data_IF_499851203042
#
_entry.id   IF_499851203042
#
_cell.length_a   1.000
_cell.length_b   1.000
_cell.length_c   1.000
_cell.angle_alpha   90.00
_cell.angle_beta   90.00
_cell.angle_gamma   90.00
#
_symmetry.space_group_name_H-M   'P 1'
#
loop_
_entity.id
_entity.type
_entity.pdbx_description
1 polymer ?
#
# COMPACT_ATOMS: atom_id res chain seq x y z
N UNK A 1 -6.55 11.10 -7.28
CA UNK A 1 -6.58 10.76 -6.12
C UNK A 1 -6.04 9.09 -6.90
N UNK A 2 -4.49 9.04 -7.04
CA UNK A 2 -3.96 7.54 -7.48
C UNK A 2 -2.81 7.19 -6.24
N UNK A 3 -2.44 6.09 -6.08
CA UNK A 3 -1.32 5.65 -5.71
C UNK A 3 0.10 5.12 -6.25
N UNK A 4 0.63 5.77 -6.75
CA UNK A 4 2.31 5.71 -7.03
C UNK A 4 3.32 5.35 -6.89
N UNK A 5 3.67 3.77 -6.76
CA UNK A 5 4.75 3.29 -6.15
C UNK A 5 6.60 4.18 -6.32
N UNK A 6 7.04 4.63 -5.47
CA UNK A 6 8.56 5.06 -6.42
C UNK A 6 9.60 4.07 -7.27
N UNK A 7 8.83 3.12 -7.38
CA UNK A 7 9.47 2.20 -8.12
C UNK A 7 8.96 2.24 -9.71
N UNK A 8 7.64 2.54 -9.57
CA UNK A 8 7.44 3.06 -11.19
C UNK A 8 7.91 4.50 -12.03
N UNK A 9 7.67 4.22 -13.12
CA UNK A 9 7.91 4.95 -14.10
C UNK A 9 6.64 5.87 -14.98
N UNK A 10 6.68 7.04 -15.29
CA UNK A 10 5.35 7.82 -15.46
C UNK A 10 5.65 8.13 -16.56
N UNK A 11 5.50 8.28 -17.55
CA UNK A 11 6.11 9.53 -18.84
C UNK A 11 5.27 10.49 -18.85
N UNK A 12 5.99 11.84 -19.35
CA UNK A 12 5.66 13.21 -19.14
C UNK A 12 4.35 13.15 -19.98
N UNK A 13 4.04 13.71 -18.98
CA UNK A 13 2.09 14.07 -19.71
C UNK A 13 1.04 13.17 -19.24
N UNK A 14 1.32 12.24 -19.15
CA UNK A 14 0.25 10.66 -18.67
C UNK A 14 -0.35 11.77 -16.91
N UNK A 15 -2.09 11.37 -17.45
CA UNK A 15 -2.77 11.78 -16.12
C UNK A 15 -3.45 9.85 -16.07
N UNK A 16 -3.46 10.24 -13.88
CA UNK A 16 -3.10 8.93 -13.41
C UNK A 16 -4.77 9.57 -13.18
N UNK A 17 -5.74 8.47 -12.77
CA UNK A 17 -7.00 8.94 -11.97
C UNK A 17 -7.52 7.40 -11.17
N UNK A 18 -7.77 7.72 -9.56
CA UNK A 18 -8.42 6.09 -9.40
C UNK A 18 -7.61 5.48 -9.59
N UNK A 19 -6.25 5.36 -9.51
CA UNK A 19 -5.73 3.86 -9.75
C UNK A 19 -4.55 3.33 -8.65
N UNK A 20 -4.09 2.26 -8.91
CA UNK A 20 -3.02 1.51 -8.02
C UNK A 20 -1.74 1.59 -9.20
N UNK A 21 -0.60 2.14 -9.15
CA UNK A 21 0.10 1.58 -9.89
C UNK A 21 1.27 1.36 -8.99
N UNK A 22 1.47 0.01 -9.01
CA UNK A 22 2.54 -0.71 -7.76
C UNK A 22 4.25 -0.80 -8.71
N UNK A 23 4.73 -1.51 -8.04
CA UNK A 23 6.16 -2.11 -8.33
C UNK A 23 6.43 -1.88 -9.50
N UNK A 24 7.52 -1.69 -10.55
CA UNK A 24 7.99 -2.03 -11.97
C UNK A 24 7.05 -1.84 -12.70
N UNK A 25 6.17 -1.06 -12.16
CA UNK A 25 5.08 -0.51 -13.86
C UNK A 25 5.72 0.58 -14.51
N UNK A 26 5.52 0.80 -15.56
CA UNK A 26 5.61 1.70 -16.70
C UNK A 26 4.76 2.31 -17.41
N UNK A 27 4.41 3.10 -17.23
CA UNK A 27 3.60 4.17 -18.18
C UNK A 27 4.12 5.30 -19.19
N UNK A 28 3.90 4.78 -20.34
CA UNK A 28 4.57 5.86 -21.20
C UNK A 28 4.13 7.09 -21.32
N UNK A 29 4.08 8.35 -22.33
CA UNK A 29 4.21 9.18 -22.74
C UNK A 29 2.58 9.59 -22.98
N UNK A 30 1.92 10.88 -22.55
CA UNK A 30 0.52 11.41 -23.20
C UNK A 30 -0.30 10.25 -22.17
N UNK A 31 -0.15 9.44 -21.65
CA UNK A 31 -1.09 8.06 -21.67
C UNK A 31 -2.45 8.72 -19.97
N UNK A 32 -3.51 8.43 -20.45
CA UNK A 32 -5.10 8.36 -19.54
C UNK A 32 -4.90 6.94 -18.99
N UNK A 33 -4.56 7.23 -17.99
CA UNK A 33 -4.99 5.63 -16.82
C UNK A 33 -6.08 6.23 -15.53
N UNK A 34 -7.32 5.35 -15.52
CA UNK A 34 -8.22 5.30 -14.84
C UNK A 34 -8.56 3.94 -14.53
N UNK A 35 -8.61 3.61 -12.88
CA UNK A 35 -9.98 2.92 -12.02
C UNK A 35 -9.31 1.45 -12.18
N UNK A 36 -7.77 1.13 -12.55
CA UNK A 36 -7.10 0.18 -12.69
C UNK A 36 -6.00 0.00 -11.70
N UNK A 37 -5.52 -1.49 -11.16
CA UNK A 37 -4.23 -1.90 -10.75
C UNK A 37 -3.26 -1.93 -11.68
N UNK A 38 -2.31 -1.83 -11.85
CA UNK A 38 -0.92 -1.97 -12.54
C UNK A 38 -0.27 -2.26 -11.60
N UNK A 39 1.03 -3.73 -11.46
CA UNK A 39 1.41 -4.50 -11.33
C UNK A 39 2.77 -4.97 -12.15
N UNK A 40 3.61 -3.83 -12.82
CA UNK A 40 4.88 -4.58 -13.44
C UNK A 40 4.66 -4.65 -14.87
N UNK A 41 3.04 -3.99 -15.66
CA UNK A 41 2.86 -3.71 -16.39
C UNK A 41 3.46 -2.86 -16.93
N UNK A 42 3.88 -2.61 -18.38
CA UNK A 42 4.13 -1.56 -19.17
C UNK A 42 3.50 -1.25 -20.10
N UNK A 43 2.76 -0.22 -20.19
CA UNK A 43 1.45 0.85 -20.77
C UNK A 43 1.95 1.80 -22.33
N UNK A 44 2.01 1.50 -23.38
CA UNK A 44 2.44 2.06 -24.69
C UNK A 44 2.21 3.68 -24.69
N UNK A 45 2.82 4.29 -24.99
CA UNK A 45 2.40 5.98 -25.25
C UNK A 45 1.30 6.16 -25.58
N UNK A 46 0.37 7.56 -25.13
CA UNK A 46 -0.68 7.75 -26.40
C UNK A 46 -1.58 6.70 -26.24
N UNK A 47 -1.98 6.20 -24.57
CA UNK A 47 -2.98 5.20 -24.01
C UNK A 47 -3.78 5.73 -23.37
N UNK A 48 -4.85 5.72 -23.65
CA UNK A 48 -6.14 5.61 -22.32
C UNK A 48 -6.32 3.82 -21.76
N UNK A 49 -6.21 3.41 -20.57
CA UNK A 49 -6.47 2.84 -20.07
C UNK A 49 -7.20 2.93 -18.98
N UNK A 50 -8.85 2.25 -19.38
CA UNK A 50 -9.89 2.45 -18.62
C UNK A 50 -10.56 1.12 -18.12
N UNK A 51 -10.36 0.73 -16.26
CA UNK A 51 -10.90 0.04 -16.11
C UNK A 51 -12.48 -0.33 -15.53
N UNK A 52 -13.40 -1.38 -15.45
CA UNK A 52 -14.34 -1.06 -14.85
C UNK A 52 -15.12 -2.56 -14.33
N UNK A 53 -15.75 -2.18 -13.09
CA UNK A 53 -16.50 -3.04 -13.11
C UNK A 53 -17.94 -3.21 -13.89
N UNK A 54 -18.33 -3.94 -13.78
CA UNK A 54 -19.58 -4.37 -14.76
C UNK A 54 -20.70 -4.77 -13.89
N UNK A 55 -21.92 -4.97 -14.17
CA UNK A 55 -23.27 -5.18 -13.31
C UNK A 55 -23.08 -6.55 -12.92
N UNK A 56 -22.66 -7.24 -13.93
CA UNK A 56 -22.51 -8.84 -13.51
C UNK A 56 -21.48 -9.07 -12.26
N UNK A 57 -21.16 -8.17 -11.69
CA UNK A 57 -19.78 -8.37 -10.45
C UNK A 57 -18.28 -8.46 -11.67
N UNK A 58 -18.12 -8.97 -12.66
CA UNK A 58 -16.93 -9.08 -13.01
C UNK A 58 -16.48 -7.61 -13.92
N UNK A 59 -15.52 -7.75 -14.88
CA UNK A 59 -14.17 -6.77 -14.83
C UNK A 59 -13.67 -6.51 -16.57
N UNK A 60 -13.52 -5.36 -16.59
CA UNK A 60 -13.44 -5.43 -18.04
C UNK A 60 -12.55 -4.10 -17.71
N UNK A 61 -11.35 -3.90 -18.79
CA UNK A 61 -10.61 -3.11 -18.83
C UNK A 61 -10.41 -2.55 -20.09
N UNK A 62 -10.81 -1.14 -20.86
CA UNK A 62 -10.97 -0.55 -21.97
C UNK A 62 -9.72 0.23 -22.37
N UNK A 63 -8.75 -0.23 -23.66
CA UNK A 63 -7.62 0.25 -23.85
C UNK A 63 -8.08 0.65 -25.25
N UNK A 64 -7.32 2.25 -25.59
CA UNK A 64 -7.34 2.42 -26.92
C UNK A 64 -6.49 3.47 -27.02
N UNK A 65 -6.02 4.81 -28.17
CA UNK A 65 -5.16 5.65 -28.31
C UNK A 65 -5.99 6.72 -28.27
N UNK A 66 -5.25 7.80 -27.76
CA UNK A 66 -5.29 8.83 -27.15
C UNK A 66 -6.15 9.98 -28.17
N UNK A 67 -6.05 9.69 -29.32
CA UNK A 67 -6.41 9.90 -30.92
C UNK A 67 -7.15 9.27 -31.48
N UNK A 68 -7.77 7.81 -30.68
CA UNK A 68 -8.84 6.95 -31.62
C UNK A 68 -10.03 8.08 -31.56
N UNK A 69 -10.80 7.58 -32.60
CA UNK A 69 -12.15 7.68 -32.65
C UNK A 69 -12.96 6.74 -33.19
N UNK A 70 -13.50 6.78 -31.76
CA UNK A 70 -14.83 5.19 -31.59
C UNK A 70 -15.68 5.35 -32.78
N UNK A 71 -16.36 6.27 -33.24
CA UNK A 71 -17.11 6.41 -34.57
C UNK A 71 -16.04 5.83 -36.20
N UNK A 72 -15.27 5.25 -35.95
CA UNK A 72 -13.93 5.16 -36.93
C UNK A 72 -13.95 3.57 -36.60
N UNK A 73 -13.29 2.63 -37.53
CA UNK A 73 -13.30 1.50 -37.60
C UNK A 73 -11.99 1.39 -37.73
N UNK A 74 -11.45 2.03 -36.33
CA UNK A 74 -9.79 1.81 -36.42
C UNK A 74 -9.57 2.12 -35.34
N UNK A 75 -8.53 1.08 -34.61
CA UNK A 75 -7.65 1.22 -33.21
C UNK A 75 -5.91 1.12 -33.24
N UNK A 76 -5.09 2.24 -32.48
CA UNK A 76 -4.47 2.33 -32.51
C UNK A 76 -3.73 2.09 -34.69
N UNK A 77 -4.00 2.84 -35.32
CA UNK A 77 -3.99 2.65 -36.46
C UNK A 77 -4.27 1.91 -37.40
N UNK A 78 -4.89 0.80 -36.30
CA UNK A 78 -5.15 -0.75 -37.53
C UNK A 78 -6.43 -0.46 -37.70
N UNK A 79 -6.62 -1.31 -38.58
CA UNK A 79 -8.22 -1.46 -39.18
C UNK A 79 -8.62 -2.37 -38.64
N UNK A 80 -10.37 -2.27 -38.17
CA UNK A 80 -11.02 -3.02 -37.60
C UNK A 80 -12.40 -3.50 -38.16
N UNK A 81 -13.09 -4.54 -38.26
CA UNK A 81 -14.34 -4.71 -39.00
C UNK A 81 -15.51 -3.99 -38.96
N UNK A 82 -15.57 -3.29 -37.80
CA UNK A 82 -16.74 -2.29 -37.58
C UNK A 82 -16.28 -1.46 -36.68
N UNK A 83 -16.92 -0.13 -36.38
CA UNK A 83 -16.40 0.65 -35.84
C UNK A 83 -16.11 0.58 -33.98
N UNK A 84 -14.67 1.09 -33.76
CA UNK A 84 -14.76 1.01 -32.43
C UNK A 84 -15.47 1.05 -31.53
N UNK A 85 -16.03 1.60 -31.56
CA UNK A 85 -17.44 1.72 -30.28
C UNK A 85 -18.27 0.72 -30.70
N UNK A 86 -18.61 -0.37 -31.33
CA UNK A 86 -19.29 -1.60 -31.35
C UNK A 86 -18.32 -3.06 -31.64
N UNK A 87 -17.18 -2.67 -31.53
CA UNK A 87 -15.87 -3.81 -31.77
C UNK A 87 -15.97 -4.54 -30.09
N UNK A 88 -16.62 -5.82 -30.36
CA UNK A 88 -16.34 -6.36 -29.43
C UNK A 88 -15.14 -7.26 -29.00
N UNK A 89 -14.16 -6.42 -28.72
CA UNK A 89 -12.89 -6.91 -28.91
C UNK A 89 -12.11 -6.85 -27.07
N UNK A 90 -12.64 -6.00 -26.19
CA UNK A 90 -12.44 -6.41 -24.81
C UNK A 90 -12.61 -7.64 -24.28
N UNK A 91 -11.66 -8.04 -23.32
CA UNK A 91 -12.08 -9.24 -22.44
C UNK A 91 -12.68 -9.09 -21.52
N UNK A 92 -13.90 -10.29 -20.77
CA UNK A 92 -14.38 -9.58 -19.43
C UNK A 92 -13.74 -11.24 -18.81
N UNK A 93 -13.64 -10.05 -17.40
CA UNK A 93 -12.32 -11.15 -16.58
C UNK A 93 -13.30 -11.55 -15.08
N UNK A 94 -12.81 -12.33 -14.38
CA UNK A 94 -12.91 -12.26 -13.10
C UNK A 94 -12.63 -11.33 -11.95
N UNK A 95 -11.69 -10.54 -12.33
CA UNK A 95 -10.77 -9.26 -11.31
C UNK A 95 -10.18 -8.65 -12.61
N UNK A 96 -9.80 -7.20 -11.44
CA UNK A 96 -9.50 -6.51 -12.38
C UNK A 96 -8.32 -6.47 -12.94
N UNK A 97 -7.17 -7.35 -12.36
CA UNK A 97 -5.51 -7.76 -12.10
C UNK A 97 -5.86 -8.56 -13.62
N UNK A 98 -6.51 -9.70 -13.78
CA UNK A 98 -6.64 -10.44 -14.97
C UNK A 98 -7.40 -9.46 -16.17
N UNK A 99 -8.32 -8.42 -16.20
CA UNK A 99 -8.54 -7.40 -17.12
C UNK A 99 -7.84 -6.91 -17.63
N UNK A 100 -6.74 -6.17 -16.81
CA UNK A 100 -5.56 -5.88 -17.10
C UNK A 100 -4.47 -6.71 -18.27
N UNK A 101 -4.33 -7.93 -17.80
CA UNK A 101 -3.31 -8.49 -18.21
C UNK A 101 -4.08 -9.07 -19.55
N UNK A 102 -5.29 -9.86 -19.88
CA UNK A 102 -6.03 -9.66 -20.99
C UNK A 102 -6.00 -9.05 -21.77
N UNK A 103 -6.57 -7.60 -21.39
CA UNK A 103 -6.59 -6.38 -22.33
C UNK A 103 -4.98 -5.98 -22.92
N UNK A 104 -3.76 -6.16 -22.55
CA UNK A 104 -2.53 -5.98 -22.44
C UNK A 104 -2.32 -7.26 -23.76
N UNK A 105 -2.50 -8.32 -23.59
CA UNK A 105 -2.40 -9.50 -24.33
C UNK A 105 -3.52 -9.32 -25.63
N UNK A 106 -4.53 -9.01 -25.25
CA UNK A 106 -5.18 -8.49 -26.78
C UNK A 106 -4.75 -7.61 -27.42
N UNK A 107 -4.33 -6.34 -26.69
CA UNK A 107 -3.43 -5.75 -27.76
C UNK A 107 -2.14 -5.61 -28.47
N UNK A 108 -1.70 -6.70 -27.80
CA UNK A 108 -0.42 -7.35 -28.90
C UNK A 108 -0.61 -8.36 -29.71
N UNK A 109 -1.86 -8.98 -29.59
CA UNK A 109 -2.71 -9.40 -31.04
C UNK A 109 -3.23 -8.48 -32.04
N UNK A 110 -3.32 -7.40 -31.54
CA UNK A 110 -3.98 -6.70 -32.65
C UNK A 110 -5.74 -6.38 -32.65
N UNK A 111 -5.94 -6.47 -31.02
CA UNK A 111 -7.39 -6.70 -30.37
C UNK A 111 -8.46 -7.27 -31.75
N UNK A 112 -8.18 -9.14 -31.86
CA UNK A 112 -9.14 -9.87 -32.29
C UNK A 112 -10.75 -9.74 -31.99
N UNK A 113 -11.81 -9.77 -33.02
CA UNK A 113 -13.00 -9.81 -32.29
C UNK A 113 -13.11 -11.08 -31.57
N UNK A 114 -14.16 -10.61 -30.28
CA UNK A 114 -13.99 -12.09 -29.48
C UNK A 114 -15.67 -12.70 -29.43
N UNK A 115 -16.08 -13.78 -29.43
CA UNK A 115 -17.32 -14.37 -29.05
C UNK A 115 -17.68 -13.79 -27.74
N UNK A 116 -16.98 -13.58 -26.43
CA UNK A 116 -16.94 -13.67 -24.94
C UNK A 116 -16.69 -12.10 -25.09
N UNK A 117 -16.26 -11.20 -26.24
CA UNK A 117 -15.66 -10.28 -25.45
C UNK A 117 -16.60 -8.91 -25.50
N UNK A 118 -16.70 -7.70 -25.17
CA UNK A 118 -17.57 -6.41 -25.12
C UNK A 118 -16.51 -5.28 -25.76
N UNK A 119 -18.11 -4.81 -26.15
CA UNK A 119 -17.62 -3.36 -26.81
C UNK A 119 -17.24 -2.24 -25.84
N UNK A 120 -17.02 -1.09 -26.25
CA UNK A 120 -16.83 0.05 -25.68
C UNK A 120 -18.14 0.40 -25.45
N UNK A 121 -19.18 0.17 -26.29
CA UNK A 121 -20.77 0.91 -25.98
C UNK A 121 -21.25 -0.37 -25.60
N UNK A 122 -21.38 -1.44 -24.84
CA UNK A 122 -21.40 -2.13 -24.13
C UNK A 122 -20.98 -2.52 -22.54
N UNK A 123 -19.98 -2.26 -22.61
CA UNK A 123 -19.14 -1.83 -21.16
C UNK A 123 -19.84 -0.66 -20.74
N UNK A 124 -19.72 0.40 -21.64
CA UNK A 124 -20.59 2.03 -20.96
C UNK A 124 -22.00 1.70 -20.19
N UNK A 125 -22.32 0.74 -20.83
CA UNK A 125 -24.12 0.58 -20.66
C UNK A 125 -23.73 -0.37 -19.30
N UNK A 126 -22.93 -1.65 -19.35
CA UNK A 126 -23.10 -2.40 -18.01
C UNK A 126 -22.31 -1.88 -17.08
N UNK A 127 -21.91 -0.56 -17.20
CA UNK A 127 -20.85 -0.44 -15.85
C UNK A 127 -21.61 -0.29 -14.58
N UNK A 128 -20.95 -0.75 -13.28
CA UNK A 128 -21.46 -0.33 -12.43
C UNK A 128 -21.10 0.74 -11.73
N UNK A 129 -21.93 1.89 -11.66
CA UNK A 129 -21.42 2.84 -11.44
C UNK A 129 -21.55 2.93 -9.57
N UNK A 130 -22.34 2.24 -8.72
CA UNK A 130 -22.31 2.21 -7.44
C UNK A 130 -20.69 1.41 -6.97
N UNK A 131 -19.84 1.01 -7.72
CA UNK A 131 -18.46 0.43 -7.65
C UNK A 131 -17.74 1.58 -7.09
N UNK A 132 -18.26 2.58 -7.87
CA UNK A 132 -16.68 3.92 -7.71
C UNK A 132 -16.18 4.44 -6.52
N UNK A 133 -17.42 4.49 -5.58
CA UNK A 133 -17.13 4.81 -4.36
C UNK A 133 -16.30 4.23 -3.42
N UNK A 134 -16.63 2.89 -3.47
CA UNK A 134 -15.70 2.15 -2.98
C UNK A 134 -14.24 1.51 -3.44
N UNK A 135 -14.28 1.48 -4.84
CA UNK A 135 -13.37 1.95 -5.82
C UNK A 135 -12.14 3.00 -5.06
N UNK A 136 -12.70 4.59 -4.51
CA UNK A 136 -12.09 5.18 -4.56
C UNK A 136 -11.52 4.92 -3.63
N UNK A 137 -12.43 5.02 -2.21
CA UNK A 137 -11.79 4.44 -0.81
C UNK A 137 -11.04 3.64 -0.66
N UNK A 138 -10.89 2.55 -1.63
CA UNK A 138 -9.25 1.33 -1.54
C UNK A 138 -8.43 2.20 -2.22
N UNK A 139 -8.53 2.83 -3.53
CA UNK A 139 -7.35 3.64 -3.53
C UNK A 139 -6.69 4.77 -2.55
N UNK A 140 -7.73 5.48 -2.21
CA UNK A 140 -7.45 6.27 -0.95
C UNK A 140 -6.68 5.97 0.59
N UNK A 141 -7.38 4.56 0.72
CA UNK A 141 -6.65 3.75 1.81
C UNK A 141 -5.95 3.45 1.76
N UNK A 142 -5.00 2.94 0.20
CA UNK A 142 -3.89 2.56 0.23
C UNK A 142 -3.09 3.80 0.21
N UNK A 143 -3.18 5.30 -0.49
CA UNK A 143 -2.09 6.18 -0.17
C UNK A 143 -2.17 6.51 1.38
N UNK A 144 -2.95 6.63 1.87
CA UNK A 144 -2.90 6.89 3.14
C UNK A 144 -1.72 5.91 4.28
N UNK A 145 -2.55 4.67 4.15
CA UNK A 145 -1.35 3.45 4.83
C UNK A 145 0.33 3.65 3.72
N UNK A 146 0.44 4.07 2.96
CA UNK A 146 1.71 4.03 2.48
C UNK A 146 2.23 5.49 3.41
N UNK A 147 1.67 6.77 3.26
CA UNK A 147 2.01 8.19 4.10
C UNK A 147 2.57 7.34 5.42
N UNK A 148 1.78 6.97 6.31
CA UNK A 148 1.99 5.98 7.73
C UNK A 148 2.87 5.39 7.80
N UNK A 149 3.71 4.37 6.63
CA UNK A 149 4.42 3.10 6.61
C UNK A 149 5.90 4.48 6.60
N UNK A 150 5.66 5.09 5.43
CA UNK A 150 6.41 5.77 5.14
C UNK A 150 7.06 7.18 6.21
N UNK A 151 6.61 7.66 7.01
CA UNK A 151 6.45 8.33 8.14
C UNK A 151 7.03 7.44 9.59
N UNK A 152 6.40 5.85 9.35
CA UNK A 152 7.33 5.90 10.62
C UNK A 152 8.85 4.57 9.83
N UNK A 153 9.22 4.67 8.47
CA UNK A 153 10.55 4.12 8.55
C UNK A 153 11.30 5.79 8.61
N UNK A 154 10.96 6.98 7.39
CA UNK A 154 11.69 7.93 8.09
C UNK A 154 11.92 8.31 9.52
N UNK A 155 11.45 7.55 10.38
CA UNK A 155 10.95 8.09 11.97
C UNK A 155 10.86 9.17 12.08
N UNK A 156 9.71 9.71 11.61
CA UNK A 156 9.02 10.96 11.49
C UNK A 156 8.22 11.41 13.22
N UNK A 157 8.16 12.09 13.21
CA UNK A 157 6.91 12.53 14.22
C UNK A 157 6.05 12.09 14.37
N UNK A 158 5.44 10.74 14.89
CA UNK A 158 4.37 10.15 14.44
C UNK A 158 3.01 10.75 15.78
N UNK A 159 3.06 11.62 16.44
CA UNK A 159 2.08 12.58 17.05
C UNK A 159 1.52 13.28 16.55
N UNK A 160 2.18 14.10 15.69
CA UNK A 160 2.11 15.03 14.28
C UNK A 160 0.93 14.41 13.43
N UNK A 161 1.98 13.50 12.31
CA UNK A 161 1.09 12.77 11.70
C UNK A 161 -0.79 12.04 12.36
N UNK A 162 -0.35 11.52 13.51
CA UNK A 162 -2.04 11.61 14.13
C UNK A 162 -2.78 12.41 14.37
N UNK A 163 -1.81 13.80 14.70
CA UNK A 163 -2.84 14.68 14.73
C UNK A 163 -3.26 15.48 13.25
N UNK A 164 -2.91 14.92 12.61
CA UNK A 164 -3.38 15.63 10.69
C UNK A 164 -4.34 14.57 10.59
N UNK A 165 -4.59 13.43 11.44
CA UNK A 165 -5.80 12.32 10.82
C UNK A 165 -6.84 12.46 11.96
N UNK A 166 -7.29 13.40 11.93
CA UNK A 166 -8.21 13.82 13.16
C UNK A 166 -9.64 12.52 13.18
N UNK A 167 -9.69 12.57 11.64
CA UNK A 167 -11.12 11.64 11.20
C UNK A 167 -11.18 10.15 11.93
N UNK A 168 -9.74 9.69 12.03
CA UNK A 168 -9.14 8.61 12.17
C UNK A 168 -8.92 7.93 10.79
N UNK A 169 -8.34 6.50 10.75
CA UNK A 169 -7.98 5.76 9.80
C UNK A 169 -9.03 4.67 9.76
N UNK A 170 -9.29 4.36 8.46
CA UNK A 170 -10.15 2.99 8.04
C UNK A 170 -9.81 1.96 8.62
N UNK A 171 -10.71 1.18 8.97
CA UNK A 171 -10.67 -0.47 9.78
C UNK A 171 -9.82 -1.16 8.22
N UNK A 172 -9.68 -0.88 7.07
CA UNK A 172 -8.83 -1.81 5.83
C UNK A 172 -7.71 -1.12 6.69
N UNK A 173 -6.73 0.11 6.72
CA UNK A 173 -5.80 0.32 7.13
C UNK A 173 -5.33 0.09 8.53
N UNK A 174 -6.11 0.24 9.48
CA UNK A 174 -5.78 -0.85 10.36
C UNK A 174 -5.21 -2.11 10.61
N UNK A 175 -6.41 -2.95 9.44
CA UNK A 175 -6.42 -4.46 9.80
C UNK A 175 -4.62 -4.32 8.80
N UNK A 176 -4.17 -3.61 7.81
CA UNK A 176 -3.20 -4.16 6.89
C UNK A 176 -1.71 -3.54 7.74
N UNK A 177 -1.86 -2.53 8.57
CA UNK A 177 -0.78 -1.88 9.99
C UNK A 177 -0.91 -3.22 10.71
N UNK A 178 -1.68 -3.58 11.05
CA UNK A 178 -1.77 -4.64 12.30
C UNK A 178 -1.12 -6.31 11.64
N UNK A 179 -1.69 -6.08 10.40
CA UNK A 179 -0.87 -7.42 9.43
C UNK A 179 0.27 -7.25 9.43
N UNK A 180 1.14 -6.41 9.08
CA UNK A 180 2.30 -5.60 8.79
C UNK A 180 3.15 -5.50 10.29
N UNK A 181 2.43 -5.11 11.46
CA UNK A 181 2.98 -5.71 12.49
C UNK A 181 3.46 -7.30 13.53
N UNK A 182 2.71 -7.48 12.77
CA UNK A 182 2.60 -9.23 13.09
C UNK A 182 3.21 -9.91 12.41
N UNK A 183 4.19 -9.38 11.07
CA UNK A 183 5.27 -9.95 10.13
C UNK A 183 6.61 -9.65 10.77
N UNK A 184 6.77 -8.83 11.61
CA UNK A 184 7.73 -8.36 11.65
C UNK A 184 8.11 -8.96 12.96
N UNK A 185 10.22 -9.32 12.92
CA UNK A 185 10.60 -9.54 13.91
C UNK A 185 10.73 -8.80 15.31
N UNK A 186 10.67 -9.59 16.15
CA UNK A 186 11.25 -9.05 17.90
C UNK A 186 12.67 -8.97 17.88
N UNK A 187 13.13 -10.01 17.03
CA UNK A 187 14.78 -9.67 17.50
C UNK A 187 16.08 -8.81 16.75
N UNK A 188 15.48 -8.62 15.37
CA UNK A 188 15.95 -7.70 14.64
C UNK A 188 15.90 -5.68 15.05
N UNK A 189 16.66 -4.90 15.28
CA UNK A 189 16.30 -3.57 16.04
C UNK A 189 15.79 -2.92 15.42
N UNK A 190 16.06 -2.90 13.92
CA UNK A 190 15.00 -2.52 12.59
C UNK A 190 13.41 -2.49 13.09
N UNK A 191 13.55 -3.87 12.32
CA UNK A 191 11.98 -4.54 12.40
C UNK A 191 11.63 -4.38 13.81
N UNK A 192 12.00 -4.69 14.78
CA UNK A 192 11.02 -4.29 16.26
C UNK A 192 11.05 -3.04 16.22
N UNK A 193 12.01 -1.77 16.33
CA UNK A 193 11.30 -0.14 16.41
C UNK A 193 10.21 0.03 15.47
N UNK A 194 10.41 -0.72 14.33
CA UNK A 194 8.96 -0.65 13.27
C UNK A 194 7.48 -1.00 13.67
N UNK A 195 7.91 -2.43 14.01
CA UNK A 195 6.98 -2.82 15.42
C UNK A 195 6.31 -2.05 16.25
N UNK A 196 6.89 -1.37 17.04
CA UNK A 196 6.47 -0.49 18.17
C UNK A 196 5.75 0.73 17.59
N UNK A 197 6.63 1.37 16.46
CA UNK A 197 6.16 2.50 15.85
C UNK A 197 4.29 2.02 15.18
N UNK A 198 4.03 1.29 14.66
CA UNK A 198 3.05 0.40 14.19
C UNK A 198 1.88 0.76 15.61
N UNK A 199 2.54 -0.21 16.11
CA UNK A 199 1.17 -0.41 17.52
C UNK A 199 1.45 0.98 17.81
N UNK A 200 2.35 1.84 18.37
CA UNK A 200 1.82 3.09 18.81
C UNK A 200 1.11 4.09 17.79
N UNK A 201 0.84 4.17 16.47
CA UNK A 201 0.10 4.80 15.52
C UNK A 201 -1.35 3.99 15.81
N UNK A 202 -1.71 2.46 15.72
CA UNK A 202 -2.46 1.91 16.10
C UNK A 202 -3.87 2.58 17.44
N UNK A 203 -2.53 2.18 18.53
CA UNK A 203 -2.81 2.66 19.60
C UNK A 203 -3.76 4.38 20.27
N UNK A 204 -3.06 5.07 19.28
CA UNK A 204 -3.71 6.30 19.12
C UNK A 204 -5.46 6.24 18.86
N UNK A 205 -5.53 5.38 17.91
CA UNK A 205 -7.09 5.47 17.11
C UNK A 205 -7.86 4.20 18.41
N UNK A 206 -7.22 2.99 18.80
CA UNK A 206 -7.77 1.99 19.61
C UNK A 206 -6.96 1.69 20.62
N UNK A 207 -7.30 2.03 22.63
CA UNK A 207 -6.71 1.85 23.36
C UNK A 207 -5.95 0.61 23.29
N UNK A 208 -6.40 -0.39 22.93
CA UNK A 208 -6.58 -2.14 23.17
C UNK A 208 -4.91 -2.40 22.56
N UNK A 209 -4.42 -1.63 21.78
CA UNK A 209 -3.18 -1.45 20.96
C UNK A 209 -2.25 -0.92 22.20
N UNK A 210 -2.34 -0.20 22.95
CA UNK A 210 -1.27 0.05 23.89
C UNK A 210 -0.68 -1.32 24.57
N UNK A 211 -1.53 -1.84 25.18
CA UNK A 211 -1.14 -3.14 25.81
C UNK A 211 -0.09 -3.95 24.65
N UNK A 212 -0.15 -4.31 23.53
CA UNK A 212 0.78 -4.84 22.27
C UNK A 212 1.83 -3.94 22.51
N UNK A 213 2.23 -2.43 22.31
CA UNK A 213 3.38 -1.76 22.08
C UNK A 213 3.71 -1.78 23.13
N UNK A 214 3.41 -2.11 24.29
CA UNK A 214 4.20 -2.45 25.71
C UNK A 214 4.95 -3.55 26.23
N UNK A 215 3.98 -4.45 25.20
CA UNK A 215 4.52 -6.20 25.21
C UNK A 215 5.43 -6.23 24.52
N UNK A 216 5.32 -5.96 23.36
CA UNK A 216 6.57 -5.78 22.43
C UNK A 216 7.64 -5.03 23.05
N UNK A 217 7.63 -4.24 23.62
CA UNK A 217 8.91 -3.16 24.11
C UNK A 217 9.26 -4.30 25.16
N UNK A 218 8.67 -5.13 26.12
CA UNK A 218 9.03 -6.01 27.33
C UNK A 218 10.00 -7.22 26.69
N UNK A 219 9.08 -7.57 25.39
CA UNK A 219 9.59 -9.13 25.10
C UNK A 219 11.12 -8.39 24.00
N UNK A 220 10.85 -7.04 23.44
CA UNK A 220 12.21 -7.02 23.22
C UNK A 220 13.87 -6.54 24.07
N UNK A 221 12.86 -6.14 25.17
CA UNK A 221 13.85 -5.67 26.31
C UNK A 221 14.87 -7.15 26.80
N UNK A 222 13.77 -7.64 27.39
CA UNK A 222 13.92 -9.75 27.54
C UNK A 222 15.11 -10.59 26.81
N UNK A 223 14.62 -10.20 25.40
CA UNK A 223 15.28 -11.03 24.22
C UNK A 223 16.44 -10.24 24.52
N UNK A 224 16.57 -8.89 24.32
CA UNK A 224 18.54 -8.58 24.54
C UNK A 224 19.16 -8.45 25.83
N UNK A 225 18.22 -8.51 27.14
CA UNK A 225 19.01 -8.99 28.45
C UNK A 225 19.39 -10.35 28.17
N UNK A 226 18.84 -11.36 27.87
CA UNK A 226 19.51 -12.81 27.84
C UNK A 226 20.03 -13.10 26.37
N UNK A 227 20.47 -12.41 25.74
CA UNK A 227 21.08 -12.74 24.67
C UNK A 227 22.74 -12.48 24.90
N UNK A 228 23.55 -13.95 24.48
CA UNK A 228 24.63 -13.97 25.23
C UNK A 228 24.78 -14.42 26.34
N UNK A 229 23.46 -14.82 27.42
CA UNK A 229 23.87 -15.25 28.68
C UNK A 229 23.98 -16.99 28.24
N UNK A 230 24.89 -17.91 29.07
CA UNK A 230 24.91 -19.02 29.20
C UNK A 230 24.57 -18.85 30.53
N UNK A 231 23.60 -20.04 30.54
CA UNK A 231 23.45 -20.09 32.72
C UNK A 231 23.34 -21.87 32.57
N UNK A 232 24.19 -22.27 33.16
CA UNK A 232 25.25 -23.63 33.53
C UNK A 232 24.52 -23.93 34.72
N UNK A 233 23.01 -24.47 35.29
CA UNK A 233 22.37 -24.67 36.12
C UNK A 233 23.79 -25.41 37.38
N UNK A 234 24.32 -25.86 36.72
CA UNK A 234 25.21 -27.24 37.55
C UNK A 234 26.64 -26.35 38.00
N UNK A 235 26.30 -25.05 37.52
CA UNK A 235 27.99 -24.20 38.27
C UNK A 235 28.11 -24.09 39.67
N UNK A 236 29.12 -24.90 40.01
CA UNK A 236 29.35 -24.58 41.82
C UNK A 236 29.83 -23.36 41.93
N UNK A 237 29.30 -22.43 42.21
CA UNK A 237 30.32 -20.92 42.93
C UNK A 237 31.69 -21.43 43.55
N UNK A 238 32.61 -20.91 42.59
CA UNK A 238 34.41 -21.71 42.93
C UNK A 238 34.39 -20.01 43.66
N UNK A 239 33.86 -19.15 44.76
CA UNK A 239 34.17 -18.60 45.73
C UNK A 239 32.96 -17.87 46.63
N UNK A 240 33.65 -18.33 47.94
CA UNK A 240 33.22 -17.65 48.97
C UNK A 240 32.61 -16.26 48.98
N UNK A 241 33.29 -15.40 47.85
CA UNK A 241 32.78 -14.04 48.12
C UNK A 241 32.54 -13.28 46.13
N UNK A 242 31.93 -12.74 46.10
CA UNK A 242 31.29 -12.51 44.92
C UNK A 242 31.44 -10.77 44.65
N UNK A 243 32.23 -10.33 44.28
CA UNK A 243 32.28 -8.46 44.31
C UNK A 243 31.55 -8.14 43.05
N UNK A 244 30.45 -7.00 43.15
CA UNK A 244 29.79 -6.75 41.70
C UNK A 244 29.60 -5.33 41.99
N UNK A 245 30.29 -4.74 40.81
CA UNK A 245 30.58 -2.92 40.92
C UNK A 245 29.18 -2.60 39.72
N UNK A 246 28.29 -2.33 40.25
CA UNK A 246 27.41 -2.02 39.54
C UNK A 246 27.47 -0.11 39.50
N UNK A 247 26.95 0.44 38.00
CA UNK A 247 26.98 1.63 38.22
C UNK A 247 25.87 2.37 39.11
N UNK A 248 25.71 3.21 39.62
CA UNK A 248 24.58 4.03 40.62
C UNK A 248 24.69 5.09 39.71
N UNK A 249 23.28 5.18 39.38
CA UNK A 249 22.27 6.14 39.08
C UNK A 249 22.32 7.11 40.16
N UNK A 250 22.65 8.73 40.29
CA UNK A 250 22.45 9.65 41.09
C UNK A 250 21.34 10.86 40.44
N UNK A 251 20.41 10.65 40.88
CA UNK A 251 19.63 11.81 40.64
C UNK A 251 19.32 13.05 41.04
N UNK A 252 20.25 14.18 40.80
CA UNK A 252 20.70 15.46 41.47
C UNK A 252 19.23 16.03 40.89
N UNK A 253 18.11 15.87 41.00
CA UNK A 253 16.95 16.88 40.70
C UNK A 253 16.44 16.33 39.63
N UNK A 254 14.99 16.83 39.81
CA UNK A 254 13.67 16.58 38.66
C UNK A 254 13.42 15.06 38.03
N UNK A 255 13.78 13.98 38.83
CA UNK A 255 13.64 12.62 38.46
C UNK A 255 12.42 12.51 37.49
N UNK A 256 12.14 11.81 36.20
CA UNK A 256 11.35 11.76 35.36
C UNK A 256 10.82 13.04 34.13
N UNK A 257 11.62 13.62 34.69
CA UNK A 257 11.46 14.95 33.04
C UNK A 257 12.24 14.15 31.84
N UNK A 258 12.78 13.26 31.85
CA UNK A 258 12.96 12.56 31.01
C UNK A 258 12.27 11.56 30.29
N UNK A 259 10.86 11.33 30.70
CA UNK A 259 9.76 10.46 30.89
C UNK A 259 8.60 10.99 29.79
N UNK A 260 8.45 10.65 28.57
CA UNK A 260 7.20 11.07 27.45
C UNK A 260 6.21 10.96 28.79
N UNK A 261 4.95 11.92 28.37
CA UNK A 261 5.14 13.28 27.38
C UNK A 261 6.07 14.26 27.84
N UNK A 262 6.38 14.42 29.11
CA UNK A 262 6.75 15.67 29.59
C UNK A 262 8.06 15.55 28.81
N UNK A 263 9.46 15.35 28.34
CA UNK A 263 10.16 15.76 27.95
C UNK A 263 9.84 15.93 26.14
N UNK A 264 8.86 15.38 26.02
CA UNK A 264 8.38 15.96 24.65
C UNK A 264 7.69 17.34 24.27
N UNK A 265 7.02 17.74 25.24
CA UNK A 265 5.89 18.57 25.63
C UNK A 265 6.99 20.08 26.23
N UNK A 266 8.00 20.20 27.18
CA UNK A 266 8.83 20.94 27.60
C UNK A 266 10.02 20.41 27.72
N UNK A 267 10.93 19.90 26.82
CA UNK A 267 12.21 19.80 26.46
C UNK A 267 13.14 19.71 28.09
N UNK A 268 13.51 18.16 27.88
CA UNK A 268 14.10 17.42 29.19
C UNK A 268 15.54 17.74 28.69
#
# INVERSE_FOLDING_TARGET
NSYVSPAAEIGVGSYLEDSMIRHKSQIGEECVISGVTLDGQAIPDHTVLHGLKLLNGKFVVRMYGVSDNPKEASLFGKELPVPLWEAPIYPVCASMEEAVHQTLEAWKEGFPIRKDGISLKDSFNQADLSALLPWQEKVSDKVELEEILEAIDRKENLTRLVEEMRDGISERIKAELLKEAQRLSETELEQFSRKIRIYYVLSCFEEKYMDSCFATISSGILAGAVKGLSYDADAKMGKDQVTVNLPVRVNWGGGWSDTPPYCNEKGG
#
